data_IF_510904242703
#
_entry.id   IF_510904242703
#
_cell.length_a   1.000
_cell.length_b   1.000
_cell.length_c   1.000
_cell.angle_alpha   90.00
_cell.angle_beta   90.00
_cell.angle_gamma   90.00
#
_symmetry.space_group_name_H-M   'P 1'
#
loop_
_entity.id
_entity.type
_entity.pdbx_description
1 polymer ?
#
# COMPACT_ATOMS: atom_id res chain seq x y z
N UNK A 1 -2.51 39.70 0.73
CA UNK A 1 -1.99 38.19 0.53
C UNK A 1 -2.66 37.55 1.91
N UNK A 2 -3.53 36.39 1.07
CA UNK A 2 -4.51 36.10 1.86
C UNK A 2 -3.60 34.30 1.74
N UNK A 3 -3.05 34.12 3.01
CA UNK A 3 -2.74 32.88 3.27
C UNK A 3 -3.43 31.45 3.64
N UNK A 4 -3.43 30.54 2.53
CA UNK A 4 -4.43 29.51 2.14
C UNK A 4 -3.85 28.60 3.29
N UNK A 5 -4.55 28.87 4.68
CA UNK A 5 -4.36 27.74 5.58
C UNK A 5 -4.88 26.28 5.03
N UNK A 6 -4.09 25.59 5.15
CA UNK A 6 -4.51 23.99 4.90
C UNK A 6 -5.60 23.48 5.70
N UNK A 7 -6.62 23.60 4.73
CA UNK A 7 -8.16 23.66 5.73
C UNK A 7 -8.37 21.99 5.53
N UNK A 8 -7.80 20.84 5.24
CA UNK A 8 -8.07 19.36 5.38
C UNK A 8 -7.05 19.09 6.64
N UNK A 9 -6.11 19.16 7.24
CA UNK A 9 -5.15 18.95 8.40
C UNK A 9 -6.02 19.36 9.50
N UNK A 10 -6.99 20.26 10.10
CA UNK A 10 -7.96 20.41 10.79
C UNK A 10 -9.11 19.72 11.05
N UNK A 11 -9.72 19.25 9.69
CA UNK A 11 -10.84 18.42 9.90
C UNK A 11 -10.53 17.36 10.43
N UNK A 12 -9.92 16.47 9.73
CA UNK A 12 -9.30 15.26 10.29
C UNK A 12 -9.27 15.02 11.80
N UNK A 13 -8.48 16.05 12.62
CA UNK A 13 -7.68 16.49 14.08
C UNK A 13 -9.74 16.48 15.14
N UNK A 14 -10.64 17.49 14.46
CA UNK A 14 -11.33 17.64 14.91
C UNK A 14 -12.47 16.05 15.09
N UNK A 15 -12.16 15.66 13.74
CA UNK A 15 -13.27 14.45 13.66
C UNK A 15 -13.21 13.74 14.64
N UNK A 16 -12.03 13.11 14.73
CA UNK A 16 -11.43 12.77 15.65
C UNK A 16 -11.28 12.41 16.94
N UNK A 17 -11.14 14.18 17.39
CA UNK A 17 -11.38 14.16 18.81
C UNK A 17 -13.17 14.15 19.43
N UNK A 18 -14.07 14.28 18.47
CA UNK A 18 -15.38 14.01 18.71
C UNK A 18 -15.46 12.26 19.00
N UNK A 19 -15.08 11.76 17.64
CA UNK A 19 -15.14 10.05 17.62
C UNK A 19 -14.55 9.60 19.33
N UNK A 20 -13.38 10.07 19.79
CA UNK A 20 -13.12 9.86 20.77
C UNK A 20 -13.45 9.91 22.01
N UNK A 21 -14.63 11.23 22.14
CA UNK A 21 -15.57 11.97 23.12
C UNK A 21 -16.79 11.08 23.18
N UNK A 22 -17.12 10.92 21.72
CA UNK A 22 -18.23 10.00 21.81
C UNK A 22 -18.05 8.19 22.39
N UNK A 23 -16.43 7.64 21.71
CA UNK A 23 -16.31 6.33 22.16
C UNK A 23 -16.33 6.32 23.87
N UNK A 24 -15.78 7.62 24.30
CA UNK A 24 -15.43 7.46 26.19
C UNK A 24 -16.77 7.70 27.11
N UNK A 25 -17.77 8.54 26.36
CA UNK A 25 -19.32 9.01 26.54
C UNK A 25 -19.74 7.17 26.67
N UNK A 26 -19.46 6.28 25.66
CA UNK A 26 -20.37 5.22 25.77
C UNK A 26 -19.53 3.83 25.93
N UNK A 27 -18.38 3.94 26.61
CA UNK A 27 -17.47 3.37 27.06
C UNK A 27 -16.77 2.40 25.89
N UNK A 28 -17.15 2.81 25.09
CA UNK A 28 -16.28 2.35 23.72
C UNK A 28 -15.10 2.75 23.71
N UNK A 29 -14.19 1.68 22.61
CA UNK A 29 -13.03 1.78 21.89
C UNK A 29 -13.49 2.44 20.51
N UNK A 30 -12.21 3.45 20.56
CA UNK A 30 -12.27 4.27 19.32
C UNK A 30 -12.52 3.58 18.04
N UNK A 31 -11.94 2.76 18.02
CA UNK A 31 -12.05 1.70 16.80
C UNK A 31 -13.61 0.80 16.52
N UNK A 32 -14.15 0.75 17.78
CA UNK A 32 -15.53 0.48 17.56
C UNK A 32 -16.58 1.42 16.97
N UNK A 33 -16.39 2.67 17.42
CA UNK A 33 -16.94 3.91 16.27
C UNK A 33 -16.75 4.04 14.75
N UNK A 34 -15.44 4.00 14.74
CA UNK A 34 -14.83 3.97 13.39
C UNK A 34 -15.21 2.62 12.45
N UNK A 35 -15.32 1.76 12.73
CA UNK A 35 -16.00 0.22 11.96
C UNK A 35 -17.55 0.51 11.99
N UNK A 36 -18.19 1.33 13.05
CA UNK A 36 -19.19 1.36 12.79
C UNK A 36 -19.97 2.60 11.96
N UNK A 37 -19.08 3.30 11.86
CA UNK A 37 -19.17 4.57 11.03
C UNK A 37 -18.15 4.12 9.37
N UNK A 38 -17.93 2.90 9.42
CA UNK A 38 -17.58 2.68 7.73
C UNK A 38 -18.44 1.95 7.26
N UNK A 39 -19.34 0.84 8.38
CA UNK A 39 -20.37 0.20 8.10
C UNK A 39 -21.32 0.90 7.66
N UNK A 40 -21.68 1.84 8.08
CA UNK A 40 -22.28 3.24 7.80
C UNK A 40 -22.67 3.58 6.46
N UNK A 41 -21.09 3.59 6.04
CA UNK A 41 -20.49 4.64 5.09
C UNK A 41 -20.47 5.75 5.13
N UNK A 42 -20.47 6.43 6.82
CA UNK A 42 -19.92 7.82 6.96
C UNK A 42 -18.62 7.66 6.36
N UNK A 43 -17.98 6.92 6.40
CA UNK A 43 -16.50 7.17 5.74
C UNK A 43 -16.30 7.25 4.74
N UNK A 44 -15.23 8.61 3.77
CA UNK A 44 -15.46 8.67 2.97
C UNK A 44 -14.11 7.18 2.01
N UNK A 45 -15.15 7.01 0.68
CA UNK A 45 -14.11 5.46 0.13
C UNK A 45 -13.02 6.11 0.02
N UNK A 46 -11.87 5.18 0.17
CA UNK A 46 -10.82 5.41 -0.51
C UNK A 46 -10.64 5.28 -1.58
N UNK A 47 -9.86 6.29 -2.04
CA UNK A 47 -10.25 6.54 -3.47
C UNK A 47 -9.68 5.82 -4.58
N UNK A 48 -8.90 4.91 -3.85
CA UNK A 48 -8.17 3.80 -4.76
C UNK A 48 -8.65 2.45 -4.14
N UNK A 49 -9.30 1.33 -5.27
CA UNK A 49 -9.24 0.06 -4.80
C UNK A 49 -8.31 -0.46 -4.14
N UNK A 50 -8.08 -1.75 -3.50
CA UNK A 50 -6.85 -2.56 -3.08
C UNK A 50 -6.54 -3.45 -4.51
N UNK A 51 -7.57 -3.45 -5.56
CA UNK A 51 -6.91 -3.74 -7.27
C UNK A 51 -5.80 -2.53 -7.80
N UNK A 52 -6.70 -1.72 -7.44
CA UNK A 52 -5.79 -0.47 -8.36
C UNK A 52 -4.56 0.13 -7.50
N UNK A 53 -4.68 0.49 -6.50
CA UNK A 53 -3.31 0.27 -5.52
C UNK A 53 -2.42 -0.64 -6.50
N UNK A 54 -2.58 -2.43 -6.12
CA UNK A 54 -1.83 -2.94 -7.00
C UNK A 54 -0.96 -2.71 -8.19
N UNK A 55 -2.25 -2.30 -9.22
CA UNK A 55 -1.64 -2.07 -10.43
C UNK A 55 -1.04 -1.19 -10.64
N UNK A 56 -1.24 -0.10 -9.54
CA UNK A 56 -0.63 1.34 -9.40
C UNK A 56 1.20 1.21 -9.71
N UNK A 57 1.08 0.49 -7.98
CA UNK A 57 2.40 -0.02 -7.89
C UNK A 57 3.28 -1.00 -8.80
N UNK A 58 2.69 -1.69 -9.42
CA UNK A 58 3.15 -2.38 -10.44
C UNK A 58 3.74 -1.59 -11.53
N UNK A 59 3.15 -0.37 -12.12
CA UNK A 59 3.42 0.50 -12.78
C UNK A 59 4.99 1.20 -12.31
N UNK A 60 4.47 1.54 -10.87
CA UNK A 60 5.72 2.53 -10.65
C UNK A 60 7.10 1.48 -10.47
N UNK A 61 6.67 0.16 -10.34
CA UNK A 61 8.07 -0.77 -10.29
C UNK A 61 8.30 -0.73 -11.75
N UNK A 62 7.84 -0.70 -12.66
CA UNK A 62 8.09 -0.74 -14.32
C UNK A 62 8.97 -0.20 -14.78
N UNK A 63 8.59 1.57 -14.30
CA UNK A 63 9.02 2.79 -14.47
C UNK A 63 10.24 2.60 -13.97
N UNK A 64 10.21 2.32 -12.60
CA UNK A 64 11.92 2.40 -11.97
C UNK A 64 12.57 2.05 -12.27
N UNK A 65 12.79 0.31 -12.93
CA UNK A 65 13.20 -0.25 -13.11
C UNK A 65 14.08 -0.14 -14.48
N UNK A 66 13.05 0.52 -15.39
CA UNK A 66 13.60 1.17 -16.72
C UNK A 66 14.27 2.48 -16.16
N UNK A 67 14.43 3.38 -15.38
CA UNK A 67 15.52 4.62 -15.48
C UNK A 67 15.54 4.34 -14.20
N UNK A 68 16.28 3.62 -13.09
CA UNK A 68 16.68 3.62 -11.39
C UNK A 68 17.30 4.88 -11.33
N UNK A 69 17.89 5.38 -12.00
CA UNK A 69 18.60 6.53 -11.50
C UNK A 69 18.14 8.01 -12.08
N UNK A 70 17.54 7.89 -12.67
CA UNK A 70 17.11 9.20 -13.40
C UNK A 70 15.84 9.57 -13.58
N UNK A 71 14.57 8.96 -12.77
CA UNK A 71 13.60 9.50 -12.22
C UNK A 71 13.44 9.47 -10.70
N UNK A 72 12.92 10.63 -10.11
CA UNK A 72 12.58 10.23 -8.79
C UNK A 72 11.15 10.40 -8.63
N UNK A 73 11.01 9.65 -7.51
CA UNK A 73 9.25 8.85 -7.35
C UNK A 73 8.59 10.23 -6.86
N UNK A 74 8.72 11.29 -6.93
CA UNK A 74 8.21 12.45 -6.67
C UNK A 74 7.77 12.71 -8.56
N UNK A 75 8.22 12.30 -9.41
CA UNK A 75 8.14 12.27 -10.91
C UNK A 75 6.98 11.18 -11.14
N UNK A 76 7.21 10.12 -10.55
CA UNK A 76 6.59 8.81 -11.02
C UNK A 76 5.25 9.23 -10.17
N UNK A 77 5.21 9.92 -8.94
CA UNK A 77 4.11 9.94 -8.48
C UNK A 77 3.09 11.00 -9.47
N UNK A 78 3.51 11.85 -9.73
CA UNK A 78 2.90 13.16 -10.74
C UNK A 78 2.54 12.36 -12.05
N UNK A 79 3.75 11.73 -12.50
CA UNK A 79 3.02 10.53 -14.40
C UNK A 79 1.52 9.13 -13.63
N UNK A 80 1.51 9.14 -12.12
CA UNK A 80 0.56 8.23 -12.26
C UNK A 80 -0.57 8.71 -11.44
N UNK A 81 -0.57 10.03 -11.28
CA UNK A 81 -1.41 11.21 -10.89
C UNK A 81 -1.83 10.12 -9.27
N UNK A 82 -0.91 10.14 -8.54
CA UNK A 82 -0.89 9.78 -7.23
C UNK A 82 -0.17 10.84 -6.05
N UNK A 83 -0.94 10.92 -5.26
CA UNK A 83 0.03 11.94 -4.21
C UNK A 83 0.98 11.04 -3.62
N UNK A 84 2.16 12.23 -3.73
CA UNK A 84 3.56 11.42 -3.53
C UNK A 84 3.45 11.00 -1.74
N UNK A 85 2.79 11.66 -0.35
CA UNK A 85 2.56 10.71 0.49
C UNK A 85 1.80 9.87 0.34
N UNK A 86 0.88 9.50 -0.39
CA UNK A 86 0.30 7.94 -1.09
C UNK A 86 0.86 7.01 -1.44
N UNK A 87 2.23 7.65 -2.51
CA UNK A 87 3.09 6.66 -3.05
C UNK A 87 4.00 5.94 -2.13
N UNK A 88 4.47 6.54 -0.75
CA UNK A 88 5.47 6.40 0.17
C UNK A 88 4.82 5.96 1.14
N UNK A 89 3.79 5.87 1.05
CA UNK A 89 2.83 5.04 1.96
C UNK A 89 2.29 3.44 1.44
N UNK A 90 2.18 3.82 0.55
CA UNK A 90 1.67 2.67 -0.44
C UNK A 90 2.99 1.87 -1.16
N UNK A 91 4.27 2.19 -0.84
CA UNK A 91 5.67 1.45 -0.96
C UNK A 91 6.40 1.13 0.00
N UNK A 92 5.69 1.21 1.25
CA UNK A 92 6.49 0.92 3.18
C UNK A 92 4.95 -0.40 3.32
N UNK A 93 3.83 -0.46 2.62
CA UNK A 93 2.66 -1.37 2.79
C UNK A 93 3.21 -2.61 2.12
N UNK A 94 3.68 -2.35 0.38
CA UNK A 94 3.69 -3.26 -0.63
C UNK A 94 5.16 -4.09 -0.20
N UNK A 95 6.16 -3.41 0.20
CA UNK A 95 7.46 -4.06 0.99
C UNK A 95 6.67 -4.89 1.58
N UNK A 96 6.32 -4.80 2.92
CA UNK A 96 6.20 -5.41 4.01
C UNK A 96 5.39 -7.10 3.31
N UNK A 97 4.61 -6.55 2.68
CA UNK A 97 3.66 -7.94 2.37
C UNK A 97 4.49 -8.93 1.06
N UNK A 98 5.75 -8.77 0.54
CA UNK A 98 6.91 -9.51 -0.33
C UNK A 98 6.29 -9.51 -1.69
N UNK A 99 5.15 -8.11 -2.18
CA UNK A 99 4.14 -8.60 -3.16
C UNK A 99 5.48 -8.45 -5.09
N UNK A 100 6.21 -8.14 -4.70
CA UNK A 100 7.20 -7.84 -5.74
C UNK A 100 8.91 -8.65 -5.26
N UNK A 101 9.55 -8.68 -5.87
CA UNK A 101 10.92 -9.23 -5.38
C UNK A 101 11.87 -8.40 -5.67
N UNK A 102 12.98 -8.31 -4.78
CA UNK A 102 13.85 -7.76 -3.97
C UNK A 102 14.43 -7.11 -5.02
N UNK A 103 14.46 -6.37 -6.20
CA UNK A 103 15.58 -5.21 -6.41
C UNK A 103 16.50 -5.06 -5.45
N UNK A 104 17.54 -5.79 -5.17
CA UNK A 104 18.97 -5.43 -5.05
C UNK A 104 19.44 -6.55 -5.58
N UNK A 105 20.67 -6.27 -6.61
CA UNK A 105 21.50 -7.19 -6.98
C UNK A 105 21.61 -7.95 -8.19
N UNK A 106 20.97 -7.98 -9.24
CA UNK A 106 21.94 -8.65 -10.80
C UNK A 106 21.53 -9.86 -11.04
N UNK A 107 20.87 -10.82 -10.08
CA UNK A 107 20.01 -11.86 -10.63
C UNK A 107 18.96 -12.46 -11.01
N UNK A 108 18.08 -11.99 -12.54
CA UNK A 108 17.49 -12.84 -12.55
C UNK A 108 16.41 -13.41 -12.12
N UNK A 109 15.38 -13.43 -11.75
CA UNK A 109 14.44 -14.74 -11.24
C UNK A 109 13.64 -15.54 -11.97
N UNK A 110 14.14 -15.33 -13.12
CA UNK A 110 13.88 -16.93 -13.71
C UNK A 110 14.54 -18.01 -13.48
N UNK A 111 15.05 -18.31 -12.52
CA UNK A 111 15.59 -19.85 -12.47
C UNK A 111 14.81 -20.42 -11.04
N UNK A 112 14.28 -19.37 -10.38
CA UNK A 112 13.44 -20.50 -9.46
C UNK A 112 12.27 -20.52 -9.22
N UNK A 113 11.53 -20.69 -10.22
CA UNK A 113 10.45 -21.42 -10.94
C UNK A 113 10.63 -23.00 -11.33
N UNK A 114 12.59 -22.62 -11.91
CA UNK A 114 12.53 -24.35 -12.07
C UNK A 114 13.00 -25.28 -10.99
N UNK A 115 13.14 -24.59 -9.72
CA UNK A 115 13.88 -25.46 -8.90
C UNK A 115 12.62 -25.70 -8.01
N UNK A 116 11.20 -25.78 -8.31
CA UNK A 116 10.31 -26.54 -7.38
C UNK A 116 9.78 -27.42 -7.53
N UNK A 117 9.75 -27.80 -9.21
CA UNK A 117 9.35 -28.92 -9.74
C UNK A 117 10.25 -30.07 -10.06
N UNK A 118 11.50 -29.93 -9.76
CA UNK A 118 12.59 -30.92 -9.97
C UNK A 118 12.79 -31.83 -8.15
N UNK A 119 11.95 -31.15 -6.84
CA UNK A 119 11.49 -31.81 -6.14
C UNK A 119 10.77 -33.00 -5.80
N UNK A 120 9.74 -33.01 -6.59
CA UNK A 120 8.71 -33.69 -6.64
C UNK A 120 9.12 -35.09 -7.10
N UNK A 121 9.66 -35.18 -7.82
CA UNK A 121 10.02 -36.51 -8.93
C UNK A 121 11.42 -37.20 -8.40
N UNK A 122 12.04 -36.59 -6.93
CA UNK A 122 12.82 -37.28 -6.39
C UNK A 122 12.50 -38.29 -5.12
N UNK A 123 11.37 -38.04 -4.79
CA UNK A 123 10.54 -38.51 -3.60
C UNK A 123 9.80 -39.71 -3.82
N UNK A 124 9.54 -40.27 -5.11
CA UNK A 124 9.26 -41.30 -5.67
C UNK A 124 9.90 -42.39 -6.02
N UNK A 125 10.77 -42.69 -6.22
CA UNK A 125 11.36 -43.74 -6.68
C UNK A 125 12.70 -44.85 -5.66
N UNK A 126 12.06 -45.02 -4.66
CA UNK A 126 12.81 -45.26 -3.44
C UNK A 126 12.06 -45.62 -2.27
N UNK A 127 11.37 -46.69 -2.55
CA UNK A 127 11.31 -47.83 -1.22
C UNK A 127 10.29 -49.00 -1.99
N UNK A 128 10.91 -50.00 -2.03
CA UNK A 128 10.74 -51.70 -1.97
C UNK A 128 9.44 -52.18 -3.08
#
# INVERSE_FOLDING_TARGET
MKAELNRTGLKNSYHNQINENVAKELGLTFVTIYNWKRELGQTEPNKYSHCQQKELMKRYYEIKDKNPKKISDGDIAKMLKIGSATLIRWKRQFKRQQFYPNSVDGHSVEENAAANVRKIDKSNSGSL
#
